data_IF_708901789687
#
_entry.id   IF_708901789687
#
_cell.length_a   1.000
_cell.length_b   1.000
_cell.length_c   1.000
_cell.angle_alpha   90.00
_cell.angle_beta   90.00
_cell.angle_gamma   90.00
#
_symmetry.space_group_name_H-M   'P 1'
#
loop_
_entity.id
_entity.type
_entity.pdbx_description
1 polymer ?
#
# COMPACT_ATOMS: atom_id res chain seq x y z
N UNK A 1 21.25 -47.94 51.53
CA UNK A 1 20.83 -46.42 51.14
C UNK A 1 20.70 -46.55 49.45
N UNK A 2 19.35 -46.69 49.13
CA UNK A 2 19.00 -46.51 48.25
C UNK A 2 19.96 -45.53 47.17
N UNK A 3 20.38 -46.20 46.05
CA UNK A 3 21.06 -45.13 44.98
C UNK A 3 20.62 -44.23 44.60
N UNK A 4 18.97 -43.62 44.67
CA UNK A 4 18.62 -43.28 43.61
C UNK A 4 17.70 -41.97 44.27
N UNK A 5 18.38 -41.37 45.45
CA UNK A 5 17.60 -40.50 46.68
C UNK A 5 18.35 -39.25 46.60
N UNK A 6 18.40 -38.55 45.78
CA UNK A 6 19.48 -37.07 45.65
C UNK A 6 18.52 -36.04 46.00
N UNK A 7 19.44 -35.45 47.24
CA UNK A 7 17.92 -34.34 47.88
C UNK A 7 16.78 -34.63 48.47
N UNK A 8 16.20 -35.91 48.77
CA UNK A 8 15.14 -35.64 48.87
C UNK A 8 14.19 -35.92 47.90
N UNK A 9 14.49 -36.19 46.67
CA UNK A 9 13.63 -35.87 45.35
C UNK A 9 14.40 -37.47 44.70
N UNK A 10 13.35 -38.24 44.34
CA UNK A 10 13.63 -39.44 43.38
C UNK A 10 13.78 -38.97 41.81
N UNK A 11 15.07 -38.97 41.28
CA UNK A 11 15.47 -38.78 39.98
C UNK A 11 14.41 -39.51 39.13
N UNK A 12 14.09 -40.40 39.53
CA UNK A 12 13.55 -41.57 37.96
C UNK A 12 12.18 -40.55 38.09
N UNK A 13 11.33 -39.92 39.09
CA UNK A 13 10.25 -39.31 38.35
C UNK A 13 10.17 -38.10 38.17
N UNK A 14 11.32 -37.40 38.08
CA UNK A 14 11.90 -36.28 37.22
C UNK A 14 12.53 -36.63 35.69
N UNK A 15 13.23 -37.66 35.38
CA UNK A 15 12.90 -38.33 34.14
C UNK A 15 12.00 -39.20 33.34
N UNK A 16 11.23 -39.04 34.10
CA UNK A 16 10.03 -39.74 33.24
C UNK A 16 9.30 -39.06 32.50
N UNK A 17 9.41 -39.31 31.36
CA UNK A 17 9.37 -39.26 30.45
C UNK A 17 7.24 -40.11 30.27
N UNK A 18 6.44 -39.16 30.07
CA UNK A 18 5.20 -39.90 29.71
C UNK A 18 5.08 -39.81 29.08
N UNK A 19 4.60 -41.30 28.28
CA UNK A 19 4.18 -41.13 26.49
C UNK A 19 2.82 -41.61 26.30
N UNK A 20 2.22 -41.09 25.78
CA UNK A 20 0.21 -42.25 25.47
C UNK A 20 0.89 -43.00 24.73
N UNK A 21 -0.54 -44.09 25.47
CA UNK A 21 -0.51 -45.11 25.08
C UNK A 21 -1.22 -45.34 23.57
N UNK A 22 -1.05 -45.56 21.99
CA UNK A 22 -1.70 -45.34 21.19
C UNK A 22 -1.77 -46.87 20.58
N UNK A 23 -3.09 -46.80 20.23
CA UNK A 23 -3.41 -48.65 19.62
C UNK A 23 -2.87 -48.14 18.10
N UNK A 24 -2.50 -49.37 17.32
CA UNK A 24 -2.08 -49.19 16.39
C UNK A 24 -3.30 -49.90 15.30
N UNK A 25 -4.21 -49.17 14.64
CA UNK A 25 -5.42 -50.02 13.78
C UNK A 25 -4.55 -50.31 12.39
N UNK A 26 -4.91 -51.40 12.10
CA UNK A 26 -3.90 -51.92 10.65
C UNK A 26 -5.30 -52.19 9.49
N UNK A 27 -6.02 -51.01 9.16
CA UNK A 27 -6.69 -51.13 8.23
C UNK A 27 -6.26 -50.51 6.80
N UNK A 28 -6.79 -50.62 5.92
CA UNK A 28 -6.19 -50.35 4.35
C UNK A 28 -6.54 -48.92 4.05
N UNK A 29 -7.80 -48.77 4.38
CA UNK A 29 -8.86 -47.91 3.75
C UNK A 29 -8.48 -46.32 4.65
N UNK A 30 -8.34 -46.74 5.81
CA UNK A 30 -7.96 -45.69 6.83
C UNK A 30 -6.94 -45.59 6.80
N UNK A 31 -5.75 -46.27 6.67
CA UNK A 31 -4.21 -46.02 5.94
C UNK A 31 -4.29 -44.71 4.58
N UNK A 32 -4.87 -45.22 3.54
CA UNK A 32 -5.31 -44.26 2.53
C UNK A 32 -5.96 -43.42 2.69
N UNK A 33 -6.60 -43.08 3.28
CA UNK A 33 -7.20 -41.66 3.90
C UNK A 33 -6.42 -40.94 4.72
N UNK A 34 -5.50 -41.70 5.51
CA UNK A 34 -4.69 -40.74 6.69
C UNK A 34 -3.66 -40.44 4.99
N UNK A 35 -3.13 -41.24 4.41
CA UNK A 35 -2.06 -40.78 3.87
C UNK A 35 -2.67 -39.65 2.35
N UNK A 36 -3.74 -39.73 1.73
CA UNK A 36 -3.93 -38.69 1.54
C UNK A 36 -4.78 -37.41 1.74
N UNK A 37 -5.15 -37.06 3.02
CA UNK A 37 -4.57 -36.05 3.61
C UNK A 37 -3.95 -35.43 3.88
N UNK A 38 -2.79 -36.07 4.36
CA UNK A 38 -1.37 -35.77 4.38
C UNK A 38 -0.72 -35.36 3.15
N UNK A 39 -1.06 -36.15 2.05
CA UNK A 39 -0.56 -35.16 0.83
C UNK A 39 -0.60 -34.29 0.39
N UNK A 40 -2.30 -34.39 0.26
CA UNK A 40 -3.10 -33.21 -0.03
C UNK A 40 -2.65 -31.66 0.61
N UNK A 41 -1.97 -31.83 1.86
CA UNK A 41 -1.07 -30.59 2.87
C UNK A 41 -0.38 -30.43 2.19
N UNK A 42 0.48 -31.43 2.23
CA UNK A 42 1.67 -31.16 1.92
C UNK A 42 1.90 -30.52 0.38
N UNK A 43 1.25 -31.07 -0.43
CA UNK A 43 0.86 -30.73 -1.53
C UNK A 43 0.29 -29.26 -1.55
N UNK A 44 -0.99 -28.57 -0.78
CA UNK A 44 -0.72 -27.27 -0.72
C UNK A 44 -0.39 -26.08 -0.25
N UNK A 45 0.91 -26.88 0.36
CA UNK A 45 1.82 -26.03 1.03
C UNK A 45 2.95 -26.03 0.34
N UNK A 46 3.66 -26.57 -0.49
CA UNK A 46 4.14 -26.70 -1.44
C UNK A 46 3.73 -25.89 -2.90
N UNK A 47 2.50 -25.75 -3.10
CA UNK A 47 2.04 -25.29 -4.51
C UNK A 47 1.60 -23.63 -3.88
N UNK A 48 1.25 -23.56 -2.77
CA UNK A 48 0.33 -22.02 -2.40
C UNK A 48 1.86 -21.45 -1.98
N UNK A 49 2.46 -21.84 -0.92
CA UNK A 49 3.20 -21.36 -0.44
C UNK A 49 4.64 -20.77 -1.07
N UNK A 50 5.27 -21.95 -1.27
CA UNK A 50 6.90 -22.01 -2.50
C UNK A 50 6.43 -21.62 -3.69
N UNK A 51 5.60 -22.24 -4.61
CA UNK A 51 5.64 -21.44 -5.86
C UNK A 51 4.83 -20.36 -6.08
N UNK A 52 3.32 -20.26 -5.52
CA UNK A 52 2.95 -18.76 -6.04
C UNK A 52 3.41 -17.85 -5.02
N UNK A 53 3.76 -17.52 -3.39
CA UNK A 53 4.11 -16.73 -2.94
C UNK A 53 5.72 -16.57 -3.16
N UNK A 54 6.48 -17.58 -3.03
CA UNK A 54 7.97 -17.28 -3.26
C UNK A 54 8.73 -17.30 -2.00
N UNK A 55 8.04 -17.28 -0.66
CA UNK A 55 8.02 -17.30 0.85
C UNK A 55 9.83 -17.81 0.88
N UNK A 56 9.72 -18.82 0.22
CA UNK A 56 11.50 -19.50 0.33
C UNK A 56 12.78 -18.25 0.28
N UNK A 57 12.07 -17.24 -1.15
CA UNK A 57 13.26 -16.47 -1.08
C UNK A 57 13.40 -15.37 -0.34
N UNK A 58 14.03 -14.29 0.05
CA UNK A 58 14.14 -12.98 0.72
C UNK A 58 13.89 -12.31 -0.42
N UNK A 59 12.83 -11.68 -0.24
CA UNK A 59 11.95 -10.42 -0.95
C UNK A 59 12.98 -9.17 -0.55
N UNK A 60 13.62 -8.26 -1.62
CA UNK A 60 13.78 -6.76 -1.18
C UNK A 60 13.48 -6.25 -1.79
N UNK A 61 12.88 -5.00 -1.22
CA UNK A 61 11.76 -3.62 -1.90
C UNK A 61 13.29 -3.60 -3.08
N UNK A 62 12.27 -3.11 -4.25
CA UNK A 62 13.26 -2.30 -5.34
C UNK A 62 13.04 -0.84 -4.75
N UNK A 63 13.75 0.03 -4.11
CA UNK A 63 13.74 1.21 -3.58
C UNK A 63 14.65 1.67 -5.41
N UNK A 64 13.49 2.63 -6.23
CA UNK A 64 14.04 3.30 -7.54
C UNK A 64 13.73 4.79 -7.58
N UNK A 65 14.69 5.73 -8.40
CA UNK A 65 14.27 7.36 -8.27
C UNK A 65 13.56 7.22 -9.78
N UNK A 66 13.01 8.19 -9.86
CA UNK A 66 12.68 8.42 -11.52
C UNK A 66 12.73 9.33 -11.77
N UNK A 67 13.39 9.82 -12.66
CA UNK A 67 13.68 11.08 -13.59
C UNK A 67 13.09 10.98 -14.82
N UNK A 68 12.09 12.48 -14.95
CA UNK A 68 11.34 12.40 -15.96
C UNK A 68 11.38 14.29 -16.09
N UNK A 69 11.68 14.00 -17.92
CA UNK A 69 12.21 15.10 -18.52
C UNK A 69 10.82 15.29 -19.67
N UNK A 70 10.21 16.55 -19.40
CA UNK A 70 9.46 17.13 -20.73
C UNK A 70 9.98 17.77 -21.23
N UNK A 71 9.69 17.40 -22.92
CA UNK A 71 9.74 18.55 -24.08
C UNK A 71 8.78 19.08 -24.54
N UNK A 72 8.73 20.26 -25.18
CA UNK A 72 7.30 20.80 -25.50
C UNK A 72 6.89 22.64 -25.74
N UNK A 73 6.38 22.72 -26.52
CA UNK A 73 6.38 23.72 -26.80
C UNK A 73 4.78 23.91 -27.18
N UNK A 74 4.10 25.11 -26.45
CA UNK A 74 2.51 25.36 -27.43
C UNK A 74 2.25 26.59 -27.33
N UNK A 75 1.43 27.00 -28.26
CA UNK A 75 0.80 28.27 -28.73
C UNK A 75 -0.65 28.68 -27.96
N UNK A 76 -1.01 29.59 -27.63
CA UNK A 76 -2.54 29.77 -27.03
C UNK A 76 -2.95 30.09 -27.87
N UNK A 77 -4.15 29.31 -27.49
CA UNK A 77 -5.44 29.56 -28.63
C UNK A 77 -5.74 30.75 -28.96
N UNK A 78 -6.17 31.61 -27.76
CA UNK A 78 -6.75 32.85 -27.66
C UNK A 78 -5.91 33.88 -28.23
N UNK A 79 -4.54 33.94 -28.22
CA UNK A 79 -3.38 34.67 -28.57
C UNK A 79 -2.30 33.98 -29.47
N UNK A 80 -2.08 33.69 -30.82
CA UNK A 80 -1.34 33.06 -31.29
C UNK A 80 -0.13 34.06 -31.33
N UNK A 81 0.15 34.93 -30.51
CA UNK A 81 1.57 35.89 -30.09
C UNK A 81 2.28 35.41 -28.87
N UNK A 82 1.13 34.10 -28.06
CA UNK A 82 2.04 33.94 -26.75
C UNK A 82 2.56 32.23 -26.82
N UNK A 83 3.78 32.32 -26.96
CA UNK A 83 4.33 30.59 -27.24
C UNK A 83 4.24 30.63 -25.54
N UNK A 84 4.13 29.56 -24.89
CA UNK A 84 4.34 28.50 -23.47
C UNK A 84 5.14 27.69 -23.70
N UNK A 85 6.72 27.74 -23.36
CA UNK A 85 7.75 26.74 -22.87
C UNK A 85 7.36 26.09 -21.47
N UNK A 86 8.72 24.98 -21.93
CA UNK A 86 8.06 23.83 -20.46
C UNK A 86 9.01 24.88 -19.24
N UNK A 87 9.02 25.94 -19.15
CA UNK A 87 9.23 26.88 -17.91
C UNK A 87 8.13 27.18 -17.54
N UNK A 88 6.90 27.40 -18.35
CA UNK A 88 5.27 28.60 -17.84
C UNK A 88 4.38 27.11 -18.26
N UNK A 89 4.92 25.99 -18.25
CA UNK A 89 3.77 24.66 -18.11
C UNK A 89 4.27 24.02 -17.11
N UNK A 90 5.79 24.14 -16.28
CA UNK A 90 5.71 22.92 -15.72
C UNK A 90 6.33 23.64 -13.90
N UNK A 91 5.73 24.97 -14.01
CA UNK A 91 5.99 25.86 -12.55
C UNK A 91 4.41 25.54 -11.76
N UNK A 92 5.04 25.09 -10.57
CA UNK A 92 6.73 24.88 -9.36
C UNK A 92 7.24 23.72 -10.00
N UNK A 93 8.42 24.18 -10.58
CA UNK A 93 9.59 22.68 -11.42
C UNK A 93 9.56 21.53 -10.64
N UNK A 94 9.63 21.40 -9.02
CA UNK A 94 10.06 20.57 -8.10
C UNK A 94 8.73 19.56 -7.44
N UNK A 95 8.37 18.62 -7.72
CA UNK A 95 7.75 17.49 -7.44
C UNK A 95 8.00 16.39 -7.06
N UNK A 96 8.00 15.62 -6.05
CA UNK A 96 9.21 14.35 -5.49
C UNK A 96 8.51 12.93 -6.32
N UNK A 97 7.39 13.07 -6.74
CA UNK A 97 6.90 11.78 -6.99
C UNK A 97 5.93 11.94 -8.13
N UNK A 98 5.70 12.79 -9.13
CA UNK A 98 5.24 13.33 -10.40
C UNK A 98 5.10 14.23 -11.21
N UNK A 99 4.83 14.64 -12.66
CA UNK A 99 5.16 15.64 -13.05
C UNK A 99 3.89 16.77 -13.86
N UNK A 100 3.67 17.40 -12.97
CA UNK A 100 3.18 18.48 -13.61
C UNK A 100 2.74 19.15 -14.72
N UNK A 101 1.70 19.04 -15.52
CA UNK A 101 1.94 19.96 -16.78
C UNK A 101 0.58 20.94 -16.93
N UNK A 102 0.43 22.33 -16.88
CA UNK A 102 -0.91 22.78 -17.03
C UNK A 102 -1.02 22.95 -18.57
N UNK A 103 -1.94 22.35 -19.09
CA UNK A 103 -3.02 21.73 -19.90
C UNK A 103 -3.94 22.92 -20.08
N UNK A 104 -4.05 23.75 -19.40
CA UNK A 104 -5.00 25.33 -19.12
C UNK A 104 -4.98 26.27 -17.95
N UNK A 105 -4.50 27.58 -18.64
CA UNK A 105 -4.42 28.67 -18.07
C UNK A 105 -5.23 29.48 -17.72
N UNK A 106 -5.51 30.20 -16.80
CA UNK A 106 -6.38 31.44 -16.82
C UNK A 106 -6.04 32.78 -15.84
N UNK A 107 -5.50 33.77 -16.73
CA UNK A 107 -4.69 34.71 -16.31
C UNK A 107 -5.77 36.02 -15.98
N UNK A 108 -6.08 36.06 -14.57
CA UNK A 108 -6.61 37.51 -14.66
C UNK A 108 -5.53 38.39 -13.67
N UNK A 109 -5.59 40.00 -15.16
CA UNK A 109 -4.63 40.42 -14.53
C UNK A 109 -5.38 41.81 -13.98
N UNK A 110 -4.49 42.25 -13.21
CA UNK A 110 -4.61 43.63 -12.67
C UNK A 110 -5.33 43.13 -11.19
N UNK A 111 -5.51 42.37 -10.91
CA UNK A 111 -5.90 42.43 -9.49
C UNK A 111 -5.20 43.44 -8.05
N UNK A 112 -6.32 43.90 -7.34
CA UNK A 112 -5.94 45.11 -6.49
C UNK A 112 -6.55 44.67 -5.16
N UNK A 113 -6.21 44.70 -4.10
CA UNK A 113 -6.68 44.51 -2.93
C UNK A 113 -7.90 45.81 -2.73
N UNK A 114 -9.09 45.29 -2.75
CA UNK A 114 -10.15 45.92 -2.34
C UNK A 114 -11.26 45.28 -2.40
N UNK A 115 -12.59 46.06 -2.22
CA UNK A 115 -13.51 45.45 -1.90
C UNK A 115 -14.18 44.90 -3.36
N UNK A 116 -14.74 43.77 -3.91
CA UNK A 116 -15.05 43.77 -5.06
C UNK A 116 -16.54 42.34 -4.88
N UNK A 117 -17.28 42.56 -5.71
CA UNK A 117 -18.28 41.21 -5.88
C UNK A 117 -17.44 40.07 -6.27
N UNK A 118 -18.12 38.86 -5.42
CA UNK A 118 -17.71 37.47 -6.07
C UNK A 118 -18.71 37.16 -7.49
N UNK A 119 -17.95 36.96 -8.46
CA UNK A 119 -18.71 36.62 -9.55
C UNK A 119 -18.74 34.99 -9.52
N UNK A 120 -18.15 34.30 -8.87
CA UNK A 120 -17.99 32.69 -9.11
C UNK A 120 -19.23 32.10 -8.04
N UNK A 121 -19.99 33.25 -7.38
CA UNK A 121 -20.98 32.64 -6.22
C UNK A 121 -22.33 32.40 -7.29
N UNK A 122 -22.66 31.51 -6.96
CA UNK A 122 -24.02 30.90 -7.70
C UNK A 122 -25.02 31.21 -7.54
N UNK A 123 -25.27 32.95 -6.58
CA UNK A 123 -26.37 33.78 -6.18
C UNK A 123 -25.46 34.98 -5.36
N UNK A 124 -25.51 36.02 -6.77
CA UNK A 124 -25.27 37.11 -6.08
C UNK A 124 -26.59 38.12 -5.80
N UNK A 125 -26.51 38.31 -4.06
CA UNK A 125 -27.53 38.44 -3.18
C UNK A 125 -28.35 39.38 -4.40
N UNK A 126 -29.58 39.34 -4.28
CA UNK A 126 -30.68 40.64 -5.54
C UNK A 126 -31.09 41.07 -3.76
N UNK A 127 -31.64 42.71 -4.23
CA UNK A 127 -31.71 43.21 -3.48
C UNK A 127 -33.19 43.53 -2.84
N UNK A 128 -33.60 42.97 -2.06
CA UNK A 128 -33.23 43.87 -0.64
C UNK A 128 -32.08 42.48 0.12
N UNK A 129 -31.80 41.44 0.19
CA UNK A 129 -30.92 40.75 0.51
C UNK A 129 -29.79 41.11 0.95
N UNK A 130 -28.82 40.86 2.08
CA UNK A 130 -28.06 41.55 2.21
C UNK A 130 -26.93 40.25 2.22
N UNK A 131 -25.49 40.43 2.19
CA UNK A 131 -25.00 39.05 1.78
C UNK A 131 -24.01 39.04 3.40
N UNK A 132 -24.27 37.94 3.91
CA UNK A 132 -23.64 38.29 5.65
C UNK A 132 -22.50 37.66 5.48
N UNK A 133 -21.54 37.60 6.64
CA UNK A 133 -20.11 37.04 6.19
C UNK A 133 -20.24 35.34 6.58
N UNK A 134 -18.76 34.93 5.34
CA UNK A 134 -19.07 33.57 5.72
C UNK A 134 -18.21 32.96 6.74
N UNK A 135 -19.07 32.27 7.91
CA UNK A 135 -18.98 31.45 8.79
C UNK A 135 -17.68 30.38 8.47
#
# INVERSE_FOLDING_TARGET
EDPQLFCGVDLDRVFAYRTFKVVNIQDRWLGLLYWSIVTMIILYFAIFNLWKQGRHQFQEPGNGFIVAKVKGKSIDAANPQRAFDISDLRFPEIEASGVFIASKIMVQRGQQVGDCVDFTDPCPCRPPATCDEAT
#
